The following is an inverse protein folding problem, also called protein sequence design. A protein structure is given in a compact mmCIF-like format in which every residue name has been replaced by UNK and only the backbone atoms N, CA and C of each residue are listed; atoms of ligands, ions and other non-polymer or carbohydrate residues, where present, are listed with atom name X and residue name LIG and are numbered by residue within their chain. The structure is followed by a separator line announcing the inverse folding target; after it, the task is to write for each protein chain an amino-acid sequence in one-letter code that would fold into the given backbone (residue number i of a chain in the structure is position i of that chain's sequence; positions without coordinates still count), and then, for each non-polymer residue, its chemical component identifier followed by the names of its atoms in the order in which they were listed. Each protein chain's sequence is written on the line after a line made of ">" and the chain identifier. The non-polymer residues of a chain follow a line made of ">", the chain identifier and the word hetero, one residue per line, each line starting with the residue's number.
data_IF_126599854175
#
_entry.id   IF_126599854175
#
_cell.length_a   1.000
_cell.length_b   1.000
_cell.length_c   1.000
_cell.angle_alpha   90.00
_cell.angle_beta   90.00
_cell.angle_gamma   90.00
#
_symmetry.space_group_name_H-M   'P 1'
#
loop_
_entity.id
_entity.type
_entity.pdbx_description
1 polymer ?
#
# COMPACT_ATOMS: atom_id res chain seq x y z
N UNK A 1 35.18 28.31 8.94
CA UNK A 1 35.01 27.80 9.78
C UNK A 1 33.91 27.12 10.17
N UNK A 2 33.24 26.32 10.12
CA UNK A 2 31.82 25.58 10.36
C UNK A 2 30.84 25.79 9.73
N UNK A 3 30.38 26.17 8.61
CA UNK A 3 28.64 25.81 8.80
C UNK A 3 28.03 24.38 8.95
N UNK A 4 27.51 24.16 10.01
CA UNK A 4 26.72 22.94 10.35
C UNK A 4 25.77 23.24 11.16
N UNK A 5 24.17 22.74 11.03
CA UNK A 5 23.09 22.28 11.60
C UNK A 5 22.16 22.98 12.03
N UNK A 6 21.46 23.39 10.71
CA UNK A 6 19.90 23.46 10.74
C UNK A 6 19.16 21.88 10.60
N UNK A 7 18.72 21.52 11.79
CA UNK A 7 18.15 20.32 11.69
C UNK A 7 17.32 19.85 11.09
N UNK A 8 17.67 18.30 10.45
CA UNK A 8 16.59 17.67 9.85
C UNK A 8 15.01 17.39 10.47
N UNK A 9 14.98 18.00 11.57
CA UNK A 9 13.75 17.79 12.34
C UNK A 9 12.45 18.16 11.98
N UNK A 10 12.01 18.69 10.62
CA UNK A 10 11.37 18.81 10.15
C UNK A 10 11.09 18.14 9.10
N UNK A 11 11.55 17.01 8.85
CA UNK A 11 11.67 16.17 7.66
C UNK A 11 11.01 15.08 7.80
N UNK A 12 11.44 14.59 9.40
CA UNK A 12 11.20 12.87 10.23
C UNK A 12 9.52 12.91 10.39
N UNK A 13 9.07 14.74 11.23
CA UNK A 13 7.80 14.27 11.54
C UNK A 13 6.44 14.01 10.38
N UNK A 14 6.79 14.48 9.44
CA UNK A 14 5.99 14.20 7.91
C UNK A 14 6.02 12.47 7.93
N UNK A 15 7.25 11.95 7.79
CA UNK A 15 7.11 10.32 7.72
C UNK A 15 6.29 9.37 8.43
N UNK A 16 6.23 9.61 9.30
CA UNK A 16 5.60 9.02 10.29
C UNK A 16 3.59 9.21 10.09
N UNK A 17 3.52 10.75 9.87
CA UNK A 17 1.90 10.61 9.49
C UNK A 17 1.66 10.45 8.15
N UNK A 18 2.49 10.38 7.58
CA UNK A 18 2.41 9.69 5.78
C UNK A 18 2.33 8.35 6.01
N UNK A 19 3.35 7.66 6.68
CA UNK A 19 3.35 6.23 6.99
C UNK A 19 1.85 5.86 7.83
N UNK A 20 1.55 6.36 8.76
CA UNK A 20 0.40 5.58 9.57
C UNK A 20 -0.64 6.20 8.25
N UNK A 21 -1.34 6.72 8.12
CA UNK A 21 -2.29 7.22 7.18
C UNK A 21 -2.39 6.41 5.40
N UNK A 22 -0.94 6.05 4.99
CA UNK A 22 -0.94 4.77 4.01
C UNK A 22 -1.53 3.74 4.65
N UNK A 23 -0.62 3.17 5.63
CA UNK A 23 -1.07 2.11 6.32
C UNK A 23 -2.90 2.04 6.29
N UNK A 24 -2.74 2.79 7.07
CA UNK A 24 -4.35 2.77 7.15
C UNK A 24 -5.18 2.70 5.95
N UNK A 25 -4.82 3.11 4.89
CA UNK A 25 -6.01 3.06 3.63
C UNK A 25 -5.38 1.82 3.16
N UNK A 26 -4.17 1.45 3.40
CA UNK A 26 -3.89 -0.42 2.96
C UNK A 26 -4.65 -1.27 3.81
N UNK A 27 -4.49 -1.70 4.90
CA UNK A 27 -5.19 -2.43 5.95
C UNK A 27 -6.31 -2.13 5.59
N UNK A 28 -7.22 -0.61 5.38
CA UNK A 28 -8.40 -0.99 5.12
C UNK A 28 -9.26 -1.28 3.56
N UNK A 29 -8.53 -1.61 2.71
CA UNK A 29 -8.63 -2.05 1.78
C UNK A 29 -8.55 -3.43 1.42
N UNK A 30 -7.91 -3.77 2.41
CA UNK A 30 -7.73 -5.25 2.78
C UNK A 30 -8.38 -5.95 3.42
N UNK A 31 -9.14 -5.05 4.50
CA UNK A 31 -10.00 -5.93 5.17
C UNK A 31 -11.45 -5.66 4.53
N UNK A 32 -11.89 -4.59 3.84
CA UNK A 32 -12.78 -4.04 2.87
C UNK A 32 -13.05 -5.31 1.62
N UNK A 33 -11.70 -5.77 0.95
CA UNK A 33 -12.02 -6.92 0.45
C UNK A 33 -11.90 -8.04 0.61
N UNK A 34 -11.35 -8.77 2.36
CA UNK A 34 -11.86 -9.75 2.57
C UNK A 34 -13.07 -9.75 3.00
N UNK A 35 -13.80 -8.82 3.94
CA UNK A 35 -15.14 -8.49 3.92
C UNK A 35 -16.04 -9.11 2.13
N UNK A 36 -16.04 -8.25 1.52
CA UNK A 36 -16.51 -8.72 0.15
C UNK A 36 -16.33 -10.13 -0.03
N UNK A 37 -15.06 -10.98 0.02
CA UNK A 37 -15.22 -12.21 -0.66
C UNK A 37 -16.07 -13.11 0.56
N UNK A 38 -15.44 -12.70 1.90
CA UNK A 38 -16.26 -13.40 2.74
C UNK A 38 -18.24 -13.60 2.85
N UNK A 39 -18.00 -12.31 2.15
CA UNK A 39 -20.05 -12.33 1.86
C UNK A 39 -20.51 -12.82 1.27
N UNK A 40 -19.17 -13.53 0.49
CA UNK A 40 -19.65 -14.44 -0.84
C UNK A 40 -19.20 -15.52 -1.17
N UNK A 41 -18.80 -15.96 -0.16
CA UNK A 41 -18.27 -17.69 0.25
C UNK A 41 -19.52 -18.53 0.45
N UNK A 42 -19.12 -19.42 -1.03
CA UNK A 42 -20.38 -21.25 -1.12
C UNK A 42 -21.03 -20.01 -1.89
N UNK A 43 -21.30 -18.94 -2.38
CA UNK A 43 -22.28 -18.85 -3.39
C UNK A 43 -21.10 -18.24 -4.74
N UNK A 44 -22.01 -18.77 -6.14
CA UNK A 44 -21.13 -18.18 -7.52
C UNK A 44 -20.95 -16.76 -7.86
N UNK A 45 -20.00 -16.13 -7.88
CA UNK A 45 -20.14 -14.97 -8.14
C UNK A 45 -20.56 -14.26 -9.14
N UNK A 46 -21.88 -13.36 -9.59
CA UNK A 46 -22.68 -12.97 -10.70
C UNK A 46 -20.93 -12.19 -11.40
N UNK A 47 -21.09 -11.71 -12.41
CA UNK A 47 -20.12 -11.02 -13.29
C UNK A 47 -20.73 -9.80 -12.60
N UNK A 48 -21.40 -8.80 -11.66
CA UNK A 48 -21.06 -7.52 -11.07
C UNK A 48 -19.96 -8.00 -9.72
N UNK A 49 -20.73 -9.12 -9.65
CA UNK A 49 -19.34 -9.80 -8.11
C UNK A 49 -18.20 -9.70 -8.39
N UNK A 50 -17.51 -10.31 -9.34
CA UNK A 50 -16.28 -10.31 -10.21
C UNK A 50 -16.15 -9.24 -10.92
N UNK A 51 -16.60 -8.28 -11.14
CA UNK A 51 -16.22 -7.26 -11.43
C UNK A 51 -15.50 -6.31 -10.57
N UNK A 52 -16.41 -6.29 -8.95
CA UNK A 52 -16.75 -5.83 -7.57
C UNK A 52 -15.47 -6.34 -6.89
N UNK A 53 -14.98 -7.77 -7.42
CA UNK A 53 -14.47 -8.38 -6.50
C UNK A 53 -12.50 -7.88 -7.12
N UNK A 54 -12.53 -7.99 -8.44
CA UNK A 54 -11.30 -6.97 -8.85
C UNK A 54 -11.02 -5.55 -8.64
N UNK A 55 -12.24 -4.55 -8.68
CA UNK A 55 -12.17 -3.63 -8.08
C UNK A 55 -11.65 -3.75 -6.86
N UNK A 56 -11.72 -4.58 -5.72
CA UNK A 56 -11.61 -4.54 -4.57
C UNK A 56 -9.82 -4.67 -4.15
N UNK A 57 -9.47 -5.46 -5.26
CA UNK A 57 -8.29 -6.03 -5.77
C UNK A 57 -7.45 -5.01 -6.13
N UNK A 58 -7.73 -4.06 -7.04
CA UNK A 58 -6.85 -2.75 -7.40
C UNK A 58 -6.77 -1.82 -6.12
N UNK A 59 -7.73 -1.36 -5.69
CA UNK A 59 -7.74 -0.65 -4.79
C UNK A 59 -6.41 -1.21 -3.72
N UNK A 60 -6.38 -2.58 -3.35
CA UNK A 60 -5.46 -3.09 -2.55
C UNK A 60 -3.62 -2.82 -3.29
N UNK A 61 -3.93 -3.20 -4.48
CA UNK A 61 -2.74 -3.17 -4.96
C UNK A 61 -2.36 -1.61 -5.18
N UNK A 62 -3.60 -0.49 -5.51
CA UNK A 62 -2.58 0.82 -5.65
C UNK A 62 -2.13 1.27 -4.22
N UNK A 63 -2.72 0.91 -2.83
CA UNK A 63 -2.42 1.24 -1.58
C UNK A 63 -1.21 0.55 -1.10
N UNK A 64 -0.51 -0.67 -1.53
CA UNK A 64 0.19 -1.47 -1.42
C UNK A 64 1.02 -1.01 -2.06
N UNK A 65 1.26 -0.17 -3.50
CA UNK A 65 2.53 0.54 -4.32
C UNK A 65 2.40 2.28 -3.26
N UNK A 66 1.53 2.67 -3.33
CA UNK A 66 1.76 3.64 -2.22
C UNK A 66 2.28 3.88 -1.10
N UNK A 67 2.13 2.89 -0.39
CA UNK A 67 2.98 2.96 0.80
C UNK A 67 3.96 1.88 0.65
N UNK A 68 4.54 1.08 -0.24
CA UNK A 68 5.63 0.83 0.02
C UNK A 68 6.88 1.69 -1.14
N UNK A 69 5.93 2.76 -1.98
CA UNK A 69 6.96 3.78 -2.60
C UNK A 69 7.46 4.74 -1.32
N UNK A 70 6.70 5.09 -0.13
CA UNK A 70 6.93 6.02 0.81
C UNK A 70 8.34 4.95 1.39
N UNK A 71 7.73 3.80 1.84
CA UNK A 71 9.20 2.77 2.44
C UNK A 71 10.23 3.27 2.07
N UNK A 72 10.13 2.86 0.49
CA UNK A 72 11.53 2.50 -0.42
C UNK A 72 12.17 4.21 -0.33
N UNK A 73 11.26 5.43 -0.47
CA UNK A 73 12.50 6.54 -0.45
C UNK A 73 12.87 7.01 0.16
N UNK A 74 12.02 6.54 1.70
CA UNK A 74 12.36 7.23 3.02
C UNK A 74 13.14 6.12 3.96
N UNK A 75 13.15 5.02 3.01
CA UNK A 75 13.51 3.79 4.14
C UNK A 75 14.78 3.57 5.75
N UNK A 76 15.53 4.98 5.45
CA UNK A 76 16.35 5.47 6.52
C UNK A 76 14.86 5.29 7.75
N UNK A 77 14.23 6.50 7.83
CA UNK A 77 13.49 7.06 8.54
C UNK A 77 11.94 6.19 8.79
N UNK A 78 11.78 4.79 7.45
CA UNK A 78 11.17 3.73 8.20
C UNK A 78 12.03 2.99 9.18
N UNK A 79 13.55 2.28 9.24
CA UNK A 79 13.84 1.87 9.61
C UNK A 79 14.20 2.14 11.04
N UNK A 80 14.42 3.68 11.34
CA UNK A 80 14.33 4.84 12.32
C UNK A 80 12.53 4.29 13.37
N UNK A 81 12.23 4.47 12.75
CA UNK A 81 10.67 4.05 13.17
C UNK A 81 10.47 3.03 14.00
N UNK A 82 10.61 1.42 13.08
CA UNK A 82 10.23 0.36 13.38
C UNK A 82 11.53 -0.51 14.23
N UNK A 83 12.43 0.27 14.88
CA UNK A 83 13.65 0.08 15.26
C UNK A 83 13.29 -0.15 16.85
N UNK A 84 11.77 0.00 17.31
CA UNK A 84 11.37 -0.43 18.70
C UNK A 84 9.98 -1.50 18.15
N UNK A 85 9.75 -1.33 17.10
CA UNK A 85 8.13 -2.06 17.40
C UNK A 85 8.18 -3.53 16.44
N UNK A 86 9.79 -4.36 15.80
CA UNK A 86 9.85 -5.12 15.64
C UNK A 86 11.05 -5.86 15.87
N UNK A 87 11.37 -7.57 15.53
CA UNK A 87 12.88 -7.91 15.84
C UNK A 87 13.37 -7.88 14.40
N UNK A 88 12.50 -7.86 13.18
CA UNK A 88 13.67 -8.06 12.17
C UNK A 88 12.98 -6.78 10.99
N UNK A 89 13.45 -5.86 10.93
CA UNK A 89 12.74 -4.99 9.91
C UNK A 89 12.86 -5.61 8.41
N UNK A 90 11.84 -5.52 7.47
CA UNK A 90 12.38 -5.87 6.10
C UNK A 90 13.00 -5.13 5.18
N UNK A 91 13.89 -5.45 4.41
CA UNK A 91 14.88 -5.10 3.34
C UNK A 91 14.48 -4.48 2.20
N UNK A 92 14.95 -3.05 2.10
CA UNK A 92 14.41 -2.19 1.19
C UNK A 92 13.79 -2.86 -0.12
N UNK A 93 14.56 -4.20 -0.80
CA UNK A 93 14.64 -4.46 -1.94
C UNK A 93 13.74 -5.21 -1.73
N UNK A 94 13.01 -6.12 -0.72
CA UNK A 94 11.98 -6.63 -0.63
C UNK A 94 10.82 -5.56 -0.97
N UNK A 95 10.91 -4.67 -0.23
CA UNK A 95 9.58 -3.62 -0.37
C UNK A 95 10.13 -3.27 -2.08
N UNK A 96 10.61 -3.31 -2.41
CA UNK A 96 11.16 -2.70 -3.90
C UNK A 96 10.12 -3.90 -4.90
N UNK A 97 10.89 -5.01 -4.50
CA UNK A 97 10.37 -6.45 -5.92
C UNK A 97 8.60 -6.36 -5.24
N UNK A 98 8.01 -6.48 -4.08
CA UNK A 98 6.64 -6.24 -3.67
C UNK A 98 5.94 -5.31 -4.16
N UNK A 99 6.86 -4.10 -4.07
CA UNK A 99 5.76 -2.76 -5.05
C UNK A 99 5.49 -3.23 -6.67
N UNK A 100 7.24 -3.49 -6.69
CA UNK A 100 6.92 -3.64 -8.29
C UNK A 100 5.76 -4.77 -8.93
N UNK A 101 5.44 -5.86 -8.40
CA UNK A 101 4.58 -6.79 -8.70
C UNK A 101 3.13 -6.26 -8.35
N UNK A 102 3.04 -5.38 -7.21
CA UNK A 102 1.62 -4.29 -6.49
C UNK A 102 1.33 -3.53 -8.20
N UNK A 103 2.29 -2.76 -8.54
CA UNK A 103 2.38 -1.41 -9.78
C UNK A 103 1.58 -2.98 -10.98
N UNK A 104 2.67 -4.10 -11.06
CA UNK A 104 1.83 -4.88 -12.46
C UNK A 104 0.45 -4.95 -12.37
N UNK A 105 0.07 -5.39 -10.84
CA UNK A 105 -1.19 -5.76 -10.92
C UNK A 105 -2.48 -4.91 -11.04
N UNK A 106 -1.62 -3.51 -10.01
CA UNK A 106 -2.88 -2.39 -10.36
C UNK A 106 -2.55 -2.36 -11.85
N UNK A 107 -1.92 -2.28 -12.51
CA UNK A 107 -2.04 -1.56 -14.05
C UNK A 107 -2.68 -2.53 -14.77
N UNK A 108 -2.77 -4.07 -15.04
CA UNK A 108 -3.31 -4.84 -15.48
C UNK A 108 -5.16 -4.70 -14.93
N UNK A 109 -5.39 -4.40 -13.98
CA UNK A 109 -6.53 -4.16 -13.30
C UNK A 109 -7.44 -3.08 -13.62
N UNK A 110 -6.45 -1.58 -13.45
CA UNK A 110 -6.78 -0.84 -13.81
C UNK A 110 -7.34 -0.72 -15.28
N UNK A 111 -6.93 -1.28 -16.35
CA UNK A 111 -6.98 -1.44 -17.95
C UNK A 111 -8.17 -2.23 -17.85
N UNK A 112 -8.44 -3.57 -16.71
CA UNK A 112 -9.66 -3.84 -17.73
C UNK A 112 -10.86 -3.41 -16.83
N UNK A 113 -10.58 -3.00 -15.61
CA UNK A 113 -12.14 -1.89 -15.66
C UNK A 113 -11.97 -0.66 -15.96
N UNK A 114 -11.14 0.19 -16.61
CA UNK A 114 -10.99 1.47 -16.91
C UNK A 114 -12.72 1.39 -17.70
N UNK A 115 -13.68 0.67 -18.70
CA UNK A 115 -14.17 0.62 -19.20
C UNK A 115 -15.77 0.07 -18.23
N UNK A 116 -15.32 -0.21 -17.21
CA UNK A 116 -16.47 -0.56 -16.12
C UNK A 116 -17.15 0.43 -15.18
N UNK A 117 -18.51 0.23 -14.73
CA UNK A 117 -18.75 0.94 -13.46
C UNK A 117 -17.93 1.07 -12.34
N UNK A 118 -17.35 0.01 -12.30
CA UNK A 118 -16.32 -0.16 -11.22
C UNK A 118 -14.57 0.24 -11.37
N UNK A 119 -14.36 1.22 -11.05
CA UNK A 119 -13.11 1.76 -11.51
C UNK A 119 -12.06 1.88 -10.28
N UNK A 120 -10.90 2.02 -10.30
CA UNK A 120 -9.66 2.14 -9.59
C UNK A 120 -9.26 3.90 -9.41
#
# INVERSE_FOLDING_TARGET
>A
MFLFGICRTADAKNFKDDYVNLSDVYFKSIDDQIQFEYGLRGKEKSDIEQLKAKQKECLVEKSKVNLHKLIIERYSDYQHYMQGATETIMEKNEFAFTQNEAQKNYLALKNELKKTPYPC
#
